data_IF_899792003112
#
_entry.id   IF_899792003112
#
_cell.length_a   1.000
_cell.length_b   1.000
_cell.length_c   1.000
_cell.angle_alpha   90.00
_cell.angle_beta   90.00
_cell.angle_gamma   90.00
#
_symmetry.space_group_name_H-M   'P 1'
#
loop_
_entity.id
_entity.type
_entity.pdbx_description
1 polymer ?
#
# COMPACT_ATOMS: atom_id res chain seq x y z
N UNK A 1 16.57 -0.01 -12.51
CA UNK A 1 15.51 0.14 -11.61
C UNK A 1 14.85 1.05 -11.82
N UNK A 2 13.07 0.57 -11.66
CA UNK A 2 12.15 1.59 -11.24
C UNK A 2 11.89 1.93 -10.08
N UNK A 3 11.25 2.92 -9.91
CA UNK A 3 11.23 3.74 -8.29
C UNK A 3 10.61 2.58 -7.58
N UNK A 4 9.67 2.30 -7.96
CA UNK A 4 9.23 0.90 -7.20
C UNK A 4 10.53 0.40 -6.19
N UNK A 5 11.03 -0.55 -7.23
CA UNK A 5 12.32 -1.64 -6.56
C UNK A 5 13.59 -0.63 -6.48
N UNK A 6 13.30 1.08 -6.36
CA UNK A 6 14.60 1.63 -5.82
C UNK A 6 13.69 1.45 -3.95
N UNK A 7 12.59 1.83 -3.97
CA UNK A 7 12.12 1.82 -1.95
C UNK A 7 11.69 0.14 -2.20
N UNK A 8 11.96 -1.04 -2.58
CA UNK A 8 11.87 -2.56 -2.53
C UNK A 8 12.52 -2.89 -1.93
N UNK A 9 13.76 -2.43 -2.26
CA UNK A 9 15.63 -2.74 -1.97
C UNK A 9 15.90 -1.31 -1.55
N UNK A 10 15.08 0.02 -0.61
CA UNK A 10 15.64 0.52 0.36
C UNK A 10 16.01 0.65 1.50
N UNK A 11 16.03 1.36 2.35
CA UNK A 11 16.09 1.10 3.49
C UNK A 11 15.23 2.15 4.66
N UNK A 12 15.30 2.08 5.68
CA UNK A 12 14.42 2.95 7.05
C UNK A 12 15.93 3.50 7.87
N UNK A 13 16.10 4.59 7.77
CA UNK A 13 17.23 5.44 8.51
C UNK A 13 16.38 6.46 9.51
N UNK A 14 16.83 5.64 10.99
CA UNK A 14 16.67 6.72 12.06
C UNK A 14 17.79 6.91 12.29
N UNK A 15 18.03 7.86 13.60
CA UNK A 15 19.16 8.35 14.25
C UNK A 15 20.27 7.44 14.89
N UNK A 16 19.36 6.32 15.69
CA UNK A 16 20.06 5.10 15.96
C UNK A 16 19.99 3.74 15.31
N UNK A 17 19.27 3.67 14.25
CA UNK A 17 18.76 2.45 13.27
C UNK A 17 18.70 2.70 11.96
N UNK A 18 19.37 1.49 11.08
CA UNK A 18 19.34 1.37 9.89
C UNK A 18 18.64 -0.27 9.42
N UNK A 19 17.63 -0.14 9.24
CA UNK A 19 17.17 -1.70 8.55
C UNK A 19 16.65 -1.47 6.87
N UNK A 20 16.98 -2.45 6.56
CA UNK A 20 17.13 -2.76 5.13
C UNK A 20 16.13 -2.98 4.68
N UNK A 21 15.53 -2.40 3.31
CA UNK A 21 14.05 -3.18 2.82
C UNK A 21 14.03 -4.88 2.42
N UNK A 22 15.25 -4.92 2.03
CA UNK A 22 15.49 -6.36 1.20
C UNK A 22 15.76 -7.34 1.97
N UNK A 23 15.41 -7.24 3.24
CA UNK A 23 15.44 -8.31 4.58
C UNK A 23 14.27 -8.36 5.26
N UNK A 24 13.21 -7.51 4.86
CA UNK A 24 11.23 -7.87 5.27
C UNK A 24 10.97 -8.47 4.00
N UNK A 25 10.45 -9.66 4.24
CA UNK A 25 9.61 -10.57 3.69
C UNK A 25 8.47 -9.98 2.52
N UNK A 26 7.96 -10.52 1.73
CA UNK A 26 6.95 -10.21 1.25
C UNK A 26 6.04 -11.29 2.07
N UNK A 27 4.12 -10.47 2.39
CA UNK A 27 3.57 -11.11 3.23
C UNK A 27 2.66 -11.45 2.45
N UNK A 28 1.71 -12.31 1.92
CA UNK A 28 0.27 -12.70 1.07
C UNK A 28 -0.40 -11.94 2.14
N UNK A 29 -1.40 -11.55 1.05
CA UNK A 29 -3.13 -10.76 1.68
C UNK A 29 -3.76 -12.25 2.52
N UNK A 30 -4.29 -12.33 3.32
CA UNK A 30 -4.87 -13.66 4.21
C UNK A 30 -6.15 -13.34 3.13
N UNK A 31 -6.93 -12.82 2.90
CA UNK A 31 -7.94 -12.61 1.96
C UNK A 31 -8.08 -12.33 0.19
N UNK A 32 -7.13 -11.71 0.00
CA UNK A 32 -7.07 -11.50 -1.40
C UNK A 32 -5.99 -11.47 -2.28
N UNK A 33 -6.33 -12.24 -3.41
CA UNK A 33 -5.65 -13.13 -4.24
C UNK A 33 -4.70 -12.41 -4.83
N UNK A 34 -3.69 -12.74 -5.24
CA UNK A 34 -2.54 -11.95 -5.74
C UNK A 34 -2.25 -10.47 -5.32
N UNK A 35 -2.66 -10.32 -4.06
CA UNK A 35 -1.74 -9.09 -2.98
C UNK A 35 -1.00 -9.05 -2.25
N UNK A 36 -0.02 -8.59 -2.00
CA UNK A 36 1.19 -9.28 -1.63
C UNK A 36 1.70 -7.85 -0.72
N UNK A 37 2.12 -7.46 0.54
CA UNK A 37 2.44 -6.14 1.26
C UNK A 37 3.73 -6.72 1.56
N UNK A 38 4.68 -5.50 1.76
CA UNK A 38 5.87 -5.49 2.60
C UNK A 38 5.67 -4.50 3.54
N UNK A 39 5.62 -4.51 4.78
CA UNK A 39 5.28 -3.56 5.93
C UNK A 39 6.91 -2.62 6.10
N UNK A 40 7.25 -1.76 5.31
CA UNK A 40 8.31 -0.84 5.47
C UNK A 40 8.39 -0.26 6.81
N UNK A 41 7.45 0.98 7.12
CA UNK A 41 7.32 1.13 8.88
C UNK A 41 6.04 0.43 9.26
N UNK A 42 6.05 0.16 10.53
CA UNK A 42 5.16 -0.31 11.83
C UNK A 42 4.59 0.36 12.65
N UNK A 43 4.32 -0.08 13.67
CA UNK A 43 3.57 0.57 14.05
C UNK A 43 4.46 0.80 15.79
N UNK A 44 5.53 -0.17 15.74
CA UNK A 44 6.45 -0.13 16.36
C UNK A 44 7.74 0.86 16.03
N UNK A 45 7.77 1.62 14.98
CA UNK A 45 7.92 2.40 14.73
C UNK A 45 8.00 3.92 15.07
N UNK A 46 6.61 3.85 15.03
CA UNK A 46 6.16 5.01 14.51
C UNK A 46 5.12 5.37 16.00
N UNK A 47 5.16 4.96 17.04
CA UNK A 47 4.27 4.87 18.50
C UNK A 47 2.95 4.19 18.10
N UNK A 48 2.57 4.04 17.31
CA UNK A 48 1.26 3.18 16.95
C UNK A 48 0.40 4.57 16.00
N UNK A 49 1.46 6.10 15.65
CA UNK A 49 0.86 7.02 15.08
C UNK A 49 0.39 6.44 13.27
N UNK A 50 1.31 5.79 12.85
CA UNK A 50 1.03 5.31 11.34
C UNK A 50 2.47 4.28 11.20
N UNK A 51 1.69 3.63 9.99
CA UNK A 51 1.99 2.68 8.91
C UNK A 51 2.51 2.96 7.74
N UNK A 52 3.81 2.01 7.21
CA UNK A 52 3.85 2.81 5.85
C UNK A 52 4.13 1.04 5.26
N UNK A 53 3.17 0.73 3.97
CA UNK A 53 3.31 -0.56 3.44
C UNK A 53 3.79 -0.45 2.12
N UNK A 54 4.48 -0.89 1.04
CA UNK A 54 4.75 -1.38 0.03
C UNK A 54 3.80 -2.20 -0.52
N UNK A 55 3.27 -1.97 -1.11
CA UNK A 55 2.00 -3.20 -1.78
C UNK A 55 1.83 -3.42 -3.36
N UNK A 56 1.69 -4.68 -3.55
CA UNK A 56 2.05 -5.44 -5.26
C UNK A 56 0.70 -6.26 -5.05
N UNK A 57 0.13 -5.84 -6.42
CA UNK A 57 -1.53 -6.22 -6.84
C UNK A 57 -0.85 -6.60 -8.14
N UNK A 58 -1.07 -8.18 -8.32
CA UNK A 58 -0.52 -9.23 -9.17
C UNK A 58 -1.52 -8.36 -10.63
N UNK A 59 -1.11 -8.48 -12.06
CA UNK A 59 -2.22 -8.54 -13.04
C UNK A 59 -3.76 -9.43 -13.05
N UNK A 60 -4.59 -8.57 -13.03
CA UNK A 60 -6.33 -9.02 -13.00
C UNK A 60 -6.56 -9.09 -11.61
N UNK A 61 -5.50 -9.01 -10.73
CA UNK A 61 -6.22 -9.28 -9.76
C UNK A 61 -6.81 -7.78 -8.74
N UNK A 62 -7.43 -8.28 -7.50
CA UNK A 62 -8.43 -6.89 -6.87
C UNK A 62 -7.76 -7.31 -5.36
N UNK A 63 -8.12 -5.77 -4.73
CA UNK A 63 -8.19 -5.88 -3.53
C UNK A 63 -9.88 -5.59 -3.49
N UNK A 64 -10.23 -6.11 -3.19
CA UNK A 64 -12.00 -6.19 -2.77
C UNK A 64 -12.72 -5.58 -1.86
N UNK A 65 -13.57 -4.83 -2.23
CA UNK A 65 -14.42 -3.92 -1.40
C UNK A 65 -13.98 -4.08 0.13
N UNK A 66 -13.52 -3.32 0.86
CA UNK A 66 -13.27 -3.40 2.10
C UNK A 66 -13.30 -1.97 3.08
N UNK A 67 -13.45 -1.52 4.65
CA UNK A 67 -13.44 -1.02 5.25
C UNK A 67 -12.21 -0.62 6.34
N UNK A 68 -11.39 0.57 6.52
CA UNK A 68 -10.77 0.26 7.87
C UNK A 68 -11.38 1.70 8.39
N UNK A 69 -11.95 0.74 9.46
CA UNK A 69 -12.85 1.42 10.73
C UNK A 69 -12.05 2.57 11.27
N UNK A 70 -10.77 2.45 11.46
CA UNK A 70 -10.13 3.57 12.72
C UNK A 70 -9.43 4.31 11.42
N UNK A 71 -8.51 3.41 10.91
CA UNK A 71 -7.40 4.45 9.77
C UNK A 71 -8.21 5.38 8.94
N UNK A 72 -7.72 6.30 8.52
CA UNK A 72 -7.28 6.86 7.20
C UNK A 72 -6.27 6.45 6.51
N UNK A 73 -6.58 6.10 5.17
CA UNK A 73 -5.25 5.76 4.18
C UNK A 73 -5.27 6.13 2.90
N UNK A 74 -3.84 6.66 2.78
CA UNK A 74 -3.29 7.15 1.21
C UNK A 74 -3.01 5.44 0.50
N UNK A 75 -3.48 5.83 -0.56
CA UNK A 75 -2.38 4.78 -2.02
C UNK A 75 -1.72 5.91 -2.87
N UNK A 76 -0.45 6.04 -2.69
CA UNK A 76 -0.17 6.55 -3.53
C UNK A 76 0.45 5.40 -4.93
N UNK A 77 0.49 5.43 -6.26
CA UNK A 77 0.66 4.55 -7.28
C UNK A 77 1.96 5.31 -7.57
N UNK A 78 2.58 4.22 -7.44
CA UNK A 78 4.18 4.01 -8.08
C UNK A 78 4.25 3.44 -9.38
N UNK A 79 3.99 2.43 -9.92
CA UNK A 79 4.11 1.58 -10.86
C UNK A 79 2.87 0.95 -11.37
N UNK A 80 2.90 0.77 -12.63
CA UNK A 80 1.88 -0.23 -12.88
C UNK A 80 0.16 0.31 -13.10
N UNK A 81 -0.67 -0.05 -13.74
CA UNK A 81 -1.89 0.91 -13.64
C UNK A 81 -3.67 -0.24 -12.98
N UNK A 82 -4.51 0.35 -12.70
CA UNK A 82 -5.99 0.32 -12.65
C UNK A 82 -6.53 0.97 -12.22
N UNK A 83 -8.05 0.60 -11.44
CA UNK A 83 -8.88 1.44 -11.07
C UNK A 83 -9.18 1.23 -9.32
N UNK A 84 -9.15 2.49 -9.15
CA UNK A 84 -9.89 2.20 -7.16
C UNK A 84 -11.61 2.68 -7.02
N UNK A 85 -12.18 1.88 -6.68
CA UNK A 85 -13.70 2.84 -6.32
C UNK A 85 -13.92 3.54 -4.81
N UNK A 86 -13.41 4.45 -4.85
CA UNK A 86 -13.70 5.31 -3.34
C UNK A 86 -14.90 6.15 -3.07
N UNK A 87 -15.81 5.79 -1.87
CA UNK A 87 -17.16 6.03 -1.92
C UNK A 87 -18.13 6.49 -3.13
N UNK A 88 -17.98 5.46 -3.73
CA UNK A 88 -18.61 5.61 -4.87
C UNK A 88 -18.37 6.17 -6.30
N UNK A 89 -17.61 6.95 -6.03
CA UNK A 89 -16.83 7.31 -7.56
C UNK A 89 -15.11 6.44 -7.86
N UNK A 90 -15.30 6.26 -9.34
CA UNK A 90 -13.93 5.50 -9.95
C UNK A 90 -12.80 6.34 -9.76
N UNK A 91 -11.87 6.29 -9.41
CA UNK A 91 -10.20 6.73 -9.81
C UNK A 91 -9.60 6.20 -11.01
N UNK A 92 -9.03 6.52 -11.46
CA UNK A 92 -8.05 5.89 -12.50
C UNK A 92 -6.66 5.69 -11.67
N UNK A 93 -6.05 4.48 -11.83
CA UNK A 93 -4.63 4.43 -11.21
C UNK A 93 -4.07 4.70 -11.90
N UNK A 94 -2.70 5.45 -12.05
CA UNK A 94 -1.71 5.37 -12.64
C UNK A 94 -0.47 5.98 -12.34
N UNK A 95 1.01 6.08 -12.44
CA UNK A 95 2.01 6.17 -11.89
C UNK A 95 1.86 7.74 -11.79
N UNK A 96 2.07 8.45 -9.73
CA UNK A 96 1.29 9.81 -9.67
C UNK A 96 0.23 9.91 -9.15
N UNK A 97 -0.51 9.31 -9.11
CA UNK A 97 -1.87 9.14 -8.87
C UNK A 97 -1.73 8.89 -7.11
N UNK A 98 -2.37 9.50 -6.10
CA UNK A 98 -2.44 9.57 -4.61
C UNK A 98 -4.03 9.75 -4.63
N UNK A 99 -4.89 8.85 -3.35
CA UNK A 99 -5.84 8.41 -3.14
C UNK A 99 -6.26 8.76 -1.83
N UNK A 100 -6.74 9.38 -1.21
CA UNK A 100 -7.02 8.80 0.53
C UNK A 100 -8.44 8.57 0.61
N UNK A 101 -8.66 7.56 1.24
CA UNK A 101 -9.51 6.74 1.86
C UNK A 101 -9.82 7.36 3.32
N UNK A 102 -11.26 7.81 3.28
CA UNK A 102 -11.39 8.42 4.72
C UNK A 102 -11.41 7.29 5.38
N UNK A 103 -11.12 7.69 7.29
CA UNK A 103 -11.92 6.06 8.13
C UNK A 103 -13.25 6.02 8.15
N UNK A 104 -13.75 4.48 7.96
CA UNK A 104 -14.89 4.09 7.51
C UNK A 104 -15.48 4.12 6.79
N UNK A 105 -14.69 4.34 5.58
CA UNK A 105 -15.50 4.58 3.89
C UNK A 105 -14.77 3.31 3.50
N UNK A 106 -15.94 2.44 2.60
CA UNK A 106 -15.55 1.62 2.09
C UNK A 106 -15.08 1.89 0.17
N UNK A 107 -13.96 0.93 0.06
CA UNK A 107 -13.06 1.13 -1.40
C UNK A 107 -12.63 -0.50 -1.61
N UNK A 108 -12.26 -0.31 -2.60
CA UNK A 108 -11.70 -1.45 -3.73
C UNK A 108 -10.87 -1.30 -4.67
N UNK A 109 -10.11 -2.23 -4.72
CA UNK A 109 -8.66 -1.43 -6.08
C UNK A 109 -8.76 -2.87 -6.86
N UNK A 110 -9.08 -2.56 -8.01
CA UNK A 110 -8.85 -3.19 -9.22
C UNK A 110 -7.59 -3.09 -9.99
N UNK A 111 -6.40 -4.14 -10.20
CA UNK A 111 -5.13 -3.76 -10.79
C UNK A 111 -5.74 -4.25 -12.56
N UNK A 112 -5.13 -3.67 -13.14
CA UNK A 112 -4.69 -3.63 -14.83
C UNK A 112 -3.73 -4.87 -15.00
N UNK A 113 -3.58 -5.04 -16.49
CA UNK A 113 -2.87 -6.28 -17.44
C UNK A 113 -1.86 -6.28 -16.36
N UNK A 114 -0.83 -5.20 -16.34
CA UNK A 114 0.17 -4.95 -15.90
C UNK A 114 0.67 -5.33 -14.15
N UNK A 115 0.23 -5.32 -13.74
CA UNK A 115 -0.38 -5.43 -12.40
C UNK A 115 -0.45 -3.55 -11.58
N UNK A 116 -0.19 -3.58 -10.09
CA UNK A 116 -0.05 -2.16 -9.33
C UNK A 116 0.27 -2.13 -8.51
N UNK A 117 1.30 -1.56 -8.15
CA UNK A 117 2.31 -1.12 -7.27
C UNK A 117 1.60 0.57 -6.03
N UNK A 118 1.97 0.15 -5.06
CA UNK A 118 1.40 0.99 -4.16
C UNK A 118 2.51 1.67 -3.01
N UNK A 119 2.47 3.05 -2.57
CA UNK A 119 3.16 2.96 -1.38
C UNK A 119 1.80 3.30 -0.38
N UNK A 120 1.46 2.61 0.64
CA UNK A 120 0.11 2.16 1.76
C UNK A 120 1.01 2.98 2.65
N UNK A 121 0.17 4.09 3.09
CA UNK A 121 0.27 4.67 4.29
C UNK A 121 -0.92 4.70 5.33
N UNK A 122 -1.15 3.88 6.55
CA UNK A 122 -2.22 3.79 7.45
C UNK A 122 -1.77 5.01 8.58
N UNK A 123 -3.08 5.25 9.07
CA UNK A 123 -3.37 6.39 9.94
C UNK A 123 -4.47 6.40 11.14
N UNK A 124 -4.35 5.70 12.36
CA UNK A 124 -3.13 5.39 13.15
C UNK A 124 -2.50 4.40 12.10
N UNK A 125 -1.31 3.63 12.72
CA UNK A 125 -1.05 2.35 12.29
C UNK A 125 -2.03 1.06 12.11
N UNK A 126 -1.77 0.51 10.64
CA UNK A 126 -2.63 -0.80 11.12
C UNK A 126 -1.48 -1.86 10.81
N UNK A 127 -2.58 -2.89 11.89
CA UNK A 127 -1.69 -3.47 12.62
C UNK A 127 -1.46 -4.60 12.27
#
# INVERSE_FOLDING_TARGET
MDTFEFFNNGKLVLPEKEAGFVEIEWSKHPTFEGVELKHIITAKDTDGKFSCHLVRIAPDCSIGNHTHEAQLETHEVIKGSGKCVNAGSTILYEPGTISIMQAGMPHEVDAGSEGLYLFAKFMPALC
#
